data_IF_404896537750
#
_entry.id   IF_404896537750
#
_cell.length_a   1.000
_cell.length_b   1.000
_cell.length_c   1.000
_cell.angle_alpha   90.00
_cell.angle_beta   90.00
_cell.angle_gamma   90.00
#
_symmetry.space_group_name_H-M   'P 1'
#
loop_
_entity.id
_entity.type
_entity.pdbx_description
1 polymer ?
#
# COMPACT_ATOMS: atom_id res chain seq x y z
N UNK A 1 -0.95 14.71 -24.41
CA UNK A 1 -1.19 13.67 -23.35
C UNK A 1 -1.23 14.01 -21.92
N UNK A 2 -2.57 14.49 -21.29
CA UNK A 2 -2.43 15.50 -20.30
C UNK A 2 -2.03 14.74 -19.21
N UNK A 3 -1.32 15.92 -18.08
CA UNK A 3 -0.88 15.85 -17.09
C UNK A 3 -1.23 14.59 -16.19
N UNK A 4 -2.93 14.66 -16.10
CA UNK A 4 -3.40 13.32 -15.30
C UNK A 4 -3.35 11.86 -15.74
N UNK A 5 -3.08 12.04 -17.62
CA UNK A 5 -2.78 10.55 -18.33
C UNK A 5 -0.96 10.08 -17.67
N UNK A 6 -0.60 10.91 -17.71
CA UNK A 6 0.80 11.04 -17.25
C UNK A 6 1.22 10.28 -16.07
N UNK A 7 0.51 10.96 -14.98
CA UNK A 7 0.64 10.28 -13.45
C UNK A 7 -0.56 9.01 -13.42
N UNK A 8 -1.02 8.68 -13.77
CA UNK A 8 -1.95 7.38 -14.04
C UNK A 8 -1.28 6.66 -14.74
N UNK A 9 -0.44 6.73 -16.06
CA UNK A 9 0.40 5.81 -16.42
C UNK A 9 2.02 5.43 -15.74
N UNK A 10 2.07 6.47 -15.17
CA UNK A 10 3.44 6.28 -14.57
C UNK A 10 3.26 5.25 -13.08
N UNK A 11 1.91 5.65 -12.67
CA UNK A 11 1.49 4.96 -11.17
C UNK A 11 1.01 3.78 -11.81
N UNK A 12 0.78 3.04 -12.81
CA UNK A 12 0.24 1.88 -13.22
C UNK A 12 1.53 1.40 -13.41
N UNK A 13 2.52 1.92 -14.01
CA UNK A 13 3.86 1.05 -13.76
C UNK A 13 4.52 0.94 -13.16
N UNK A 14 4.72 1.58 -11.99
CA UNK A 14 5.26 1.20 -10.91
C UNK A 14 4.47 0.12 -10.20
N UNK A 15 2.91 -0.33 -9.67
CA UNK A 15 2.22 -0.83 -9.10
C UNK A 15 2.65 -2.49 -10.00
N UNK A 16 2.69 -3.04 -11.53
CA UNK A 16 2.47 -3.73 -12.42
C UNK A 16 3.94 -4.24 -12.50
N UNK A 17 5.26 -3.95 -11.61
CA UNK A 17 6.75 -3.56 -12.19
C UNK A 17 6.86 -5.54 -11.18
N UNK A 18 7.27 -6.78 -11.61
CA UNK A 18 7.72 -7.84 -10.95
C UNK A 18 8.48 -6.85 -9.98
N UNK A 19 7.82 -7.26 -8.58
CA UNK A 19 8.11 -7.58 -7.30
C UNK A 19 9.32 -8.59 -7.19
N UNK A 20 10.52 -8.35 -7.05
CA UNK A 20 11.43 -9.57 -6.11
C UNK A 20 11.07 -10.50 -4.93
N UNK A 21 10.66 -11.50 -4.94
CA UNK A 21 10.37 -12.18 -3.81
C UNK A 21 11.08 -11.27 -2.34
N UNK A 22 10.23 -10.78 -1.54
CA UNK A 22 10.52 -10.44 -0.51
C UNK A 22 10.04 -11.54 0.61
N UNK A 23 10.48 -11.92 1.78
CA UNK A 23 10.08 -12.27 2.76
C UNK A 23 8.98 -11.27 3.67
N UNK A 24 7.94 -10.78 3.56
CA UNK A 24 7.00 -10.15 4.22
C UNK A 24 6.20 -11.19 4.85
N UNK A 25 5.85 -10.72 6.11
CA UNK A 25 4.86 -11.14 6.81
C UNK A 25 3.68 -11.16 7.11
N UNK A 26 2.43 -12.31 7.61
CA UNK A 26 1.31 -11.94 7.42
C UNK A 26 0.99 -10.85 8.49
N UNK A 27 1.92 -10.68 9.49
CA UNK A 27 2.33 -9.84 10.96
C UNK A 27 2.17 -8.41 10.38
N UNK A 28 2.42 -8.21 9.53
CA UNK A 28 2.67 -6.59 8.81
C UNK A 28 1.43 -5.93 8.26
N UNK A 29 0.50 -7.03 7.85
CA UNK A 29 -0.49 -6.76 7.13
C UNK A 29 -1.87 -7.13 8.39
N UNK A 30 -1.76 -8.01 9.33
CA UNK A 30 -2.52 -7.79 10.66
C UNK A 30 -1.76 -6.59 11.42
N UNK A 31 -1.23 -6.15 11.29
CA UNK A 31 -0.56 -4.46 11.93
C UNK A 31 -1.25 -3.19 10.99
N UNK A 32 -1.20 -3.43 9.79
CA UNK A 32 -1.30 -2.26 9.00
C UNK A 32 -3.20 -2.62 9.08
N UNK A 33 -3.95 -3.48 8.97
CA UNK A 33 -5.39 -3.68 8.93
C UNK A 33 -5.79 -3.33 10.90
N UNK A 34 -4.78 -3.34 11.53
CA UNK A 34 -5.07 -2.57 12.88
C UNK A 34 -4.99 -1.44 13.01
N UNK A 35 -3.93 -0.77 11.95
CA UNK A 35 -4.10 0.93 11.99
C UNK A 35 -4.85 1.14 11.60
N UNK A 36 -5.59 0.47 10.42
CA UNK A 36 -6.90 1.18 9.44
C UNK A 36 -8.07 1.33 10.48
N UNK A 37 -8.33 0.03 11.10
CA UNK A 37 -9.32 0.45 12.27
C UNK A 37 -9.18 1.10 12.95
N UNK A 38 -8.15 1.74 13.45
CA UNK A 38 -7.98 2.29 14.77
C UNK A 38 -8.00 3.59 13.60
N UNK A 39 -7.57 4.28 12.83
CA UNK A 39 -8.45 5.48 11.75
C UNK A 39 -9.71 5.65 11.65
N UNK A 40 -10.10 4.49 11.85
CA UNK A 40 -11.65 4.53 11.33
C UNK A 40 -12.16 4.78 12.43
N UNK A 41 -11.90 4.63 14.16
CA UNK A 41 -12.30 4.48 15.10
C UNK A 41 -12.05 5.91 15.42
N UNK A 42 -11.21 6.56 14.89
CA UNK A 42 -10.64 7.97 15.34
C UNK A 42 -11.47 9.13 14.37
N UNK A 43 -12.31 8.45 13.42
CA UNK A 43 -13.00 9.17 12.59
C UNK A 43 -12.07 10.26 11.70
N UNK A 44 -10.92 9.62 11.43
CA UNK A 44 -9.62 10.48 10.79
C UNK A 44 -10.19 10.82 9.07
N UNK A 45 -9.63 11.50 8.47
CA UNK A 45 -9.98 11.96 7.00
C UNK A 45 -10.23 11.01 6.16
N UNK A 46 -10.76 11.05 4.89
CA UNK A 46 -10.78 9.18 4.12
C UNK A 46 -9.32 9.29 3.26
N UNK A 47 -8.41 10.30 3.27
CA UNK A 47 -7.03 10.73 2.80
C UNK A 47 -6.31 9.52 3.88
N UNK A 48 -6.15 9.94 4.86
CA UNK A 48 -5.55 8.75 5.72
C UNK A 48 -5.98 7.24 5.73
N UNK A 49 -7.42 7.06 5.98
CA UNK A 49 -7.58 6.01 5.42
C UNK A 49 -7.23 4.85 4.54
N UNK A 50 -7.45 6.16 3.39
CA UNK A 50 -6.94 5.33 2.19
C UNK A 50 -5.34 4.68 2.27
N UNK A 51 -4.55 5.45 2.71
CA UNK A 51 -3.33 5.14 3.01
C UNK A 51 -3.08 3.86 3.64
N UNK A 52 -4.32 3.59 4.46
CA UNK A 52 -3.60 1.99 5.24
C UNK A 52 -4.28 1.24 4.30
N UNK A 53 -5.05 1.88 3.79
CA UNK A 53 -5.99 0.45 2.95
C UNK A 53 -5.02 0.53 1.31
N UNK A 54 -4.24 1.32 1.22
CA UNK A 54 -3.41 1.00 0.01
C UNK A 54 -1.81 0.32 0.12
N UNK A 55 -1.69 0.57 1.44
CA UNK A 55 -0.42 -0.26 2.27
C UNK A 55 -1.26 -1.71 2.74
N UNK A 56 -2.30 -2.25 2.97
CA UNK A 56 -3.11 -3.73 3.26
C UNK A 56 -2.75 -3.94 1.95
N UNK A 57 -3.13 -3.44 0.67
CA UNK A 57 -3.55 -4.07 -0.60
C UNK A 57 -1.99 -4.27 -0.85
N UNK A 58 -0.84 -3.46 -0.75
CA UNK A 58 0.30 -4.21 -1.09
C UNK A 58 0.98 -5.19 -0.70
N UNK A 59 0.83 -4.82 0.78
CA UNK A 59 0.92 -6.05 1.65
C UNK A 59 0.57 -7.11 2.09
N UNK A 60 -0.88 -7.28 1.17
CA UNK A 60 -1.46 -8.47 0.46
C UNK A 60 -0.97 -9.47 -0.32
N UNK A 61 -0.54 -8.22 -1.76
CA UNK A 61 0.03 -9.16 -2.82
C UNK A 61 1.38 -9.41 -2.21
N UNK A 62 1.75 -8.85 -1.90
CA UNK A 62 3.59 -9.34 -0.97
C UNK A 62 3.23 -10.92 -0.73
N UNK A 63 2.39 -10.93 0.47
CA UNK A 63 1.77 -12.07 1.39
C UNK A 63 1.51 -13.59 0.36
N UNK A 64 0.43 -12.83 -0.52
CA UNK A 64 0.10 -13.77 -1.56
C UNK A 64 1.19 -14.25 -2.28
N UNK A 65 2.13 -13.76 -3.18
CA UNK A 65 3.11 -13.95 -3.81
C UNK A 65 4.12 -14.70 -3.32
N UNK A 66 4.62 -14.72 -1.83
CA UNK A 66 5.36 -15.15 -1.15
C UNK A 66 4.78 -16.77 -0.94
N UNK A 67 3.39 -16.63 -0.80
CA UNK A 67 2.67 -18.15 -0.61
C UNK A 67 2.77 -18.97 -1.59
N UNK A 68 2.48 -18.26 -3.07
CA UNK A 68 2.65 -19.02 -4.09
C UNK A 68 4.09 -19.74 -4.80
N UNK A 69 5.33 -18.60 -4.23
CA UNK A 69 6.95 -18.87 -4.46
C UNK A 69 7.08 -20.50 -3.58
N UNK A 70 6.34 -20.18 -2.20
CA UNK A 70 6.92 -21.27 -0.75
C UNK A 70 6.27 -22.34 -1.88
N UNK A 71 4.81 -22.48 -2.51
CA UNK A 71 4.40 -23.73 -3.24
C UNK A 71 4.74 -24.21 -4.73
N UNK A 72 6.01 -23.24 -4.83
CA UNK A 72 6.44 -23.62 -6.00
C UNK A 72 5.41 -23.05 -7.21
N UNK A 73 4.67 -22.44 -7.16
CA UNK A 73 3.74 -22.55 -8.58
C UNK A 73 4.01 -21.38 -9.02
N UNK A 74 4.43 -21.63 -10.62
CA UNK A 74 5.20 -20.36 -11.32
C UNK A 74 4.21 -20.26 -12.42
N UNK A 75 3.69 -19.05 -12.84
CA UNK A 75 3.42 -19.05 -14.41
C UNK A 75 3.38 -17.63 -15.02
N UNK A 76 3.08 -17.24 -16.02
CA UNK A 76 3.95 -15.83 -17.02
C UNK A 76 2.46 -15.10 -16.50
N UNK A 77 2.98 -13.93 -16.28
CA UNK A 77 2.58 -12.94 -15.62
C UNK A 77 1.88 -13.30 -14.60
N UNK A 78 2.16 -14.20 -13.61
CA UNK A 78 1.44 -14.25 -12.17
C UNK A 78 1.35 -13.24 -11.37
N UNK A 79 2.75 -12.40 -11.12
CA UNK A 79 3.06 -10.80 -10.06
C UNK A 79 1.75 -9.70 -10.56
N UNK A 80 1.57 -9.83 -11.54
CA UNK A 80 1.23 -8.69 -12.56
C UNK A 80 -0.94 -8.82 -12.22
N UNK A 81 -1.03 -10.62 -12.64
CA UNK A 81 -2.25 -11.07 -12.23
C UNK A 81 -3.45 -10.80 -10.58
N UNK A 82 -1.95 -11.10 -9.91
CA UNK A 82 -2.08 -11.21 -8.35
C UNK A 82 -2.41 -9.83 -7.81
N UNK A 83 -1.62 -8.85 -8.44
CA UNK A 83 -1.64 -7.29 -8.21
C UNK A 83 -2.92 -6.77 -8.44
N UNK A 84 -3.29 -7.23 -10.21
CA UNK A 84 -4.58 -6.56 -10.58
C UNK A 84 -5.83 -7.20 -9.41
N UNK A 85 -5.43 -8.51 -9.01
CA UNK A 85 -6.79 -9.28 -8.62
C UNK A 85 -7.18 -8.47 -7.11
N UNK A 86 -5.70 -8.40 -6.34
CA UNK A 86 -5.90 -7.97 -4.97
C UNK A 86 -6.23 -6.18 -5.00
N UNK A 87 -6.42 -5.56 -5.98
CA UNK A 87 -6.74 -4.38 -6.06
C UNK A 87 -8.43 -4.58 -6.53
N UNK A 88 -9.06 -4.84 -7.36
CA UNK A 88 -9.68 -5.26 -7.51
C UNK A 88 -11.13 -5.89 -6.78
N UNK A 89 -10.56 -6.70 -5.98
CA UNK A 89 -11.07 -7.24 -4.86
C UNK A 89 -11.19 -6.45 -3.48
N UNK A 90 -10.33 -5.19 -3.37
CA UNK A 90 -11.48 -4.28 -2.39
C UNK A 90 -11.56 -3.28 -2.95
N UNK A 91 -11.38 -2.32 -4.07
CA UNK A 91 -11.59 -1.32 -4.89
C UNK A 91 -13.38 -1.42 -5.31
N UNK A 92 -13.58 -3.06 -5.92
CA UNK A 92 -14.89 -2.90 -6.25
C UNK A 92 -16.05 -2.97 -5.23
N UNK A 93 -15.42 -3.70 -3.97
CA UNK A 93 -16.77 -3.21 -2.92
C UNK A 93 -16.84 -2.16 -2.35
N UNK A 94 -15.59 -1.32 -2.09
CA UNK A 94 -15.67 0.13 -2.34
C UNK A 94 -16.55 0.91 -2.81
N UNK A 95 -16.28 0.97 -4.37
CA UNK A 95 -17.25 1.41 -5.78
C UNK A 95 -18.58 1.03 -5.64
N UNK A 96 -19.40 -0.21 -5.45
CA UNK A 96 -20.65 -0.20 -4.84
C UNK A 96 -21.19 -0.02 -3.83
N UNK A 97 -20.09 0.46 -2.80
CA UNK A 97 -20.48 0.54 -1.31
C UNK A 97 -20.67 2.13 -1.53
N UNK A 98 -20.79 2.72 -2.43
CA UNK A 98 -20.64 4.04 -2.73
C UNK A 98 -19.90 4.93 -1.80
N UNK A 99 -18.91 4.33 -1.19
CA UNK A 99 -17.92 4.92 -0.36
C UNK A 99 -16.72 5.81 -1.35
N UNK A 100 -16.59 5.28 -2.92
CA UNK A 100 -15.74 6.07 -3.44
C UNK A 100 -16.78 7.02 -4.31
N UNK A 101 -16.17 7.92 -4.45
CA UNK A 101 -16.74 9.04 -6.09
C UNK A 101 -17.66 9.89 -5.13
N UNK A 102 -17.53 10.00 -4.21
CA UNK A 102 -18.65 10.91 -3.45
C UNK A 102 -18.10 12.45 -4.10
N UNK A 103 -18.96 13.38 -4.92
CA UNK A 103 -18.38 14.23 -5.73
C UNK A 103 -18.18 15.87 -4.43
N UNK A 104 -18.49 15.70 -2.82
CA UNK A 104 -17.74 16.23 -2.39
C UNK A 104 -16.53 16.00 -1.31
N UNK A 105 -15.84 14.75 -1.84
CA UNK A 105 -14.58 14.03 -1.36
C UNK A 105 -13.84 14.17 -2.48
N UNK A 106 -13.54 15.16 -2.74
CA UNK A 106 -12.70 15.47 -3.84
C UNK A 106 -11.13 16.28 -3.51
N UNK A 107 -9.69 16.04 -3.96
CA UNK A 107 -8.65 16.30 -3.63
C UNK A 107 -7.70 16.44 -5.46
N UNK A 108 -7.94 17.43 -5.79
CA UNK A 108 -6.94 17.59 -6.95
C UNK A 108 -7.65 17.14 -7.64
N UNK A 109 -9.16 16.80 -8.24
CA UNK A 109 -9.99 15.97 -8.79
C UNK A 109 -9.56 14.48 -8.95
N UNK A 110 -9.41 13.89 -8.19
CA UNK A 110 -9.64 12.51 -7.76
C UNK A 110 -10.21 12.50 -6.69
N UNK A 111 -10.46 11.48 -6.24
CA UNK A 111 -11.46 10.60 -4.84
C UNK A 111 -10.44 10.47 -3.47
N UNK A 112 -10.61 11.23 -2.74
CA UNK A 112 -9.57 11.40 -1.47
C UNK A 112 -9.12 9.78 -1.14
N UNK A 113 -9.81 8.92 -1.18
CA UNK A 113 -9.56 7.37 -0.73
C UNK A 113 -8.45 7.03 -2.00
N UNK A 114 -8.92 7.18 -3.28
CA UNK A 114 -8.43 6.77 -4.04
C UNK A 114 -6.85 7.37 -4.17
N UNK A 115 -6.47 8.82 -3.88
CA UNK A 115 -5.48 9.39 -3.44
C UNK A 115 -4.48 8.79 -2.41
N UNK A 116 -5.11 8.74 -1.06
CA UNK A 116 -4.67 8.21 0.39
C UNK A 116 -4.30 6.41 -0.48
N UNK A 117 -5.15 5.65 -1.25
CA UNK A 117 -4.94 4.34 -1.71
C UNK A 117 -3.65 4.02 -2.76
N UNK A 118 -3.07 5.01 -3.50
CA UNK A 118 -2.34 5.63 -4.18
C UNK A 118 -0.58 5.78 -3.37
N UNK A 119 -1.00 6.68 -3.01
CA UNK A 119 -0.03 7.03 -1.64
C UNK A 119 0.57 6.06 -0.97
N UNK A 120 -0.53 5.37 -0.21
CA UNK A 120 0.11 4.30 0.91
C UNK A 120 0.55 3.14 0.59
N UNK A 121 0.59 2.85 -0.69
CA UNK A 121 0.85 1.62 -1.58
C UNK A 121 2.28 1.74 -2.00
N UNK A 122 2.56 3.27 -2.21
CA UNK A 122 4.09 3.92 -2.65
C UNK A 122 4.84 4.01 -1.68
N UNK A 123 4.47 4.29 -0.58
CA UNK A 123 5.10 4.75 0.70
C UNK A 123 5.45 3.43 1.19
N UNK A 124 4.32 2.22 1.19
CA UNK A 124 4.69 0.97 1.98
C UNK A 124 5.69 0.43 1.01
N UNK A 125 5.94 0.30 -0.14
CA UNK A 125 6.72 -0.53 -1.52
C UNK A 125 8.01 0.38 -1.16
N UNK A 126 8.27 1.37 -0.89
CA UNK A 126 9.15 2.26 -1.06
C UNK A 126 9.65 2.13 0.57
N UNK A 127 9.28 1.96 1.51
CA UNK A 127 9.48 1.68 2.83
C UNK A 127 10.38 0.23 3.47
N UNK A 128 9.46 -1.39 2.29
CA UNK A 128 9.90 -2.25 2.31
C UNK A 128 11.57 -1.98 1.61
N UNK A 129 11.75 -1.44 0.79
CA UNK A 129 12.63 -1.56 -0.35
C UNK A 129 14.09 -0.20 0.67
N UNK A 130 13.50 0.17 1.76
CA UNK A 130 13.92 0.93 2.67
C UNK A 130 14.87 -0.30 3.92
N UNK A 131 13.96 -1.12 3.86
CA UNK A 131 14.42 -2.07 4.93
C UNK A 131 15.69 -3.03 4.37
N UNK A 132 15.44 -3.32 2.92
CA UNK A 132 15.81 -4.56 2.34
C UNK A 132 17.31 -3.79 2.33
N UNK A 133 17.44 -2.41 1.68
CA UNK A 133 18.67 -1.32 1.62
C UNK A 133 19.54 -1.81 2.78
N UNK A 134 19.14 -1.79 4.00
CA UNK A 134 19.64 -1.30 5.62
C UNK A 134 19.87 -2.77 5.78
N UNK A 135 19.34 -3.63 5.72
CA UNK A 135 19.35 -5.44 5.58
C UNK A 135 20.70 -5.85 5.15
N UNK A 136 20.94 -5.20 3.85
CA UNK A 136 21.89 -5.39 2.83
C UNK A 136 23.19 -4.79 3.23
N UNK A 137 23.40 -3.15 3.41
CA UNK A 137 24.25 -2.86 4.16
C UNK A 137 24.87 -3.47 5.74
N UNK A 138 24.24 -4.37 6.32
CA UNK A 138 24.42 -5.03 7.80
C UNK A 138 24.74 -6.50 7.57
N UNK A 139 25.61 -6.81 6.38
CA UNK A 139 25.54 -8.14 6.59
C UNK A 139 24.81 -9.62 6.31
N UNK A 140 23.61 -8.72 6.04
CA UNK A 140 22.19 -9.20 5.42
C UNK A 140 21.59 -9.47 6.63
N UNK A 141 21.96 -8.91 7.91
CA UNK A 141 21.41 -9.13 9.20
C UNK A 141 20.55 -7.91 9.55
N UNK A 142 19.30 -8.18 9.94
CA UNK A 142 18.48 -7.00 10.87
C UNK A 142 19.45 -6.35 11.88
N UNK A 143 18.98 -4.99 11.82
CA UNK A 143 19.75 -4.15 12.93
C UNK A 143 19.34 -4.76 14.61
N UNK A 144 17.82 -5.14 14.09
CA UNK A 144 16.99 -5.54 15.41
C UNK A 144 15.68 -6.09 15.12
N UNK A 145 15.21 -6.97 16.32
CA UNK A 145 14.10 -7.91 15.95
C UNK A 145 12.61 -6.97 15.18
N UNK A 146 12.07 -7.52 14.41
CA UNK A 146 10.96 -6.59 13.83
C UNK A 146 11.24 -5.44 12.71
N UNK A 147 12.44 -5.17 12.88
CA UNK A 147 12.78 -3.48 11.48
C UNK A 147 11.78 -4.05 10.76
N UNK A 148 11.61 -5.29 10.18
CA UNK A 148 10.80 -5.47 8.50
C UNK A 148 9.07 -5.05 9.39
N UNK A 149 9.06 -4.69 10.13
CA UNK A 149 7.30 -4.36 10.19
C UNK A 149 7.52 -2.44 11.01
N UNK A 150 8.28 -2.71 12.06
CA UNK A 150 8.52 -1.39 12.51
C UNK A 150 8.93 -0.03 11.24
N UNK A 151 9.67 -0.24 10.33
CA UNK A 151 9.76 0.82 9.31
C UNK A 151 8.46 0.89 8.28
N UNK A 152 8.14 0.18 7.69
CA UNK A 152 6.38 0.29 7.19
C UNK A 152 5.93 1.17 7.92
N UNK A 153 5.33 0.32 9.27
CA UNK A 153 4.53 1.15 10.21
C UNK A 153 5.02 2.42 10.44
N UNK A 154 6.09 2.68 10.65
CA UNK A 154 6.44 4.00 11.26
C UNK A 154 6.39 5.15 9.55
N UNK A 155 6.73 4.33 8.69
CA UNK A 155 6.43 5.78 7.30
C UNK A 155 5.62 6.00 7.03
N UNK A 156 4.02 4.86 7.43
CA UNK A 156 2.80 4.57 7.24
C UNK A 156 2.33 6.06 8.09
N UNK A 157 2.69 5.87 9.68
CA UNK A 157 2.11 6.94 10.51
C UNK A 157 2.63 8.26 10.40
N UNK A 158 4.07 8.23 9.97
CA UNK A 158 4.39 9.72 9.34
C UNK A 158 4.08 10.28 8.13
N UNK A 159 3.48 9.69 7.30
CA UNK A 159 3.07 10.03 5.97
C UNK A 159 1.54 10.12 6.42
N UNK A 160 0.62 9.29 7.20
CA UNK A 160 -0.62 9.69 7.98
C UNK A 160 -0.56 10.82 7.98
N UNK A 161 0.39 11.57 9.25
CA UNK A 161 0.88 13.23 9.84
C UNK A 161 0.79 13.89 9.09
N UNK A 162 1.52 13.69 8.30
CA UNK A 162 1.68 14.61 6.88
C UNK A 162 0.32 14.90 6.07
N UNK A 163 -0.21 13.67 5.47
CA UNK A 163 -0.93 13.76 5.31
C UNK A 163 -2.52 15.00 6.14
N UNK A 164 -2.87 14.29 7.27
CA UNK A 164 -3.40 14.98 8.29
C UNK A 164 -2.98 16.59 8.46
N UNK A 165 -1.52 16.84 8.50
CA UNK A 165 -1.63 18.78 8.25
C UNK A 165 -1.78 19.04 6.90
N UNK A 166 -2.03 18.78 6.26
CA UNK A 166 -2.10 18.85 4.56
C UNK A 166 -4.20 19.56 4.37
N UNK A 167 -4.69 18.27 5.44
CA UNK A 167 -5.65 18.42 4.84
C UNK A 167 -6.83 19.00 5.82
N UNK A 168 -5.71 19.03 7.42
CA UNK A 168 -6.38 20.31 8.48
C UNK A 168 -6.82 21.37 7.67
N UNK A 169 -7.11 21.91 6.55
CA UNK A 169 -7.38 23.22 5.77
C UNK A 169 -8.90 23.79 6.27
#
# INVERSE_FOLDING_TARGET
>A
MNKKNILLATFSLILFSPIKSFALCPVCTVAIAGGLGLSRWLKVDDTISGIWIGALIASSIFWAINVLNKRRIYFFARDFIISFLSYAVILLPLYYGDIIGHPLNVIWGLDKLIVGIIFGSIIFILSVGVYIWLKKNNDNHPHFAFEKIIIPLSSLTVASLIFFLITKK
#
